data_IF_917016234095
#
_entry.id   IF_917016234095
#
_cell.length_a   1.000
_cell.length_b   1.000
_cell.length_c   1.000
_cell.angle_alpha   90.00
_cell.angle_beta   90.00
_cell.angle_gamma   90.00
#
_symmetry.space_group_name_H-M   'P 1'
#
loop_
_entity.id
_entity.type
_entity.pdbx_description
1 polymer ?
#
# COMPACT_ATOMS: atom_id res chain seq x y z
N UNK A 1 10.39 -10.58 -2.89
CA UNK A 1 9.54 -11.32 -4.30
C UNK A 1 9.06 -10.66 -5.24
N UNK A 2 9.27 -9.96 -6.06
CA UNK A 2 8.21 -8.78 -6.98
C UNK A 2 7.05 -9.80 -7.64
N UNK A 3 5.87 -8.66 -7.35
CA UNK A 3 4.81 -9.36 -8.35
C UNK A 3 5.02 -8.88 -9.62
N UNK A 4 5.60 -9.78 -10.45
CA UNK A 4 5.43 -9.64 -11.49
C UNK A 4 4.34 -10.19 -12.29
N UNK A 5 3.85 -9.18 -12.55
CA UNK A 5 2.18 -9.58 -13.15
C UNK A 5 2.46 -10.31 -14.87
N UNK A 6 2.74 -11.52 -14.70
CA UNK A 6 2.94 -12.55 -15.38
C UNK A 6 1.45 -13.29 -15.82
N UNK A 7 0.88 -13.14 -17.46
CA UNK A 7 0.12 -14.26 -17.31
C UNK A 7 -1.68 -13.80 -17.30
N UNK A 8 -2.17 -12.58 -16.08
CA UNK A 8 -3.56 -12.25 -15.87
C UNK A 8 -3.69 -10.59 -15.35
N UNK A 9 -4.69 -10.01 -16.49
CA UNK A 9 -4.81 -9.01 -15.97
C UNK A 9 -4.58 -8.23 -14.48
N UNK A 10 -3.81 -8.06 -13.88
CA UNK A 10 -4.13 -6.70 -12.18
C UNK A 10 -4.40 -5.89 -13.17
N UNK A 11 -5.75 -5.07 -11.87
CA UNK A 11 -6.41 -4.23 -12.33
C UNK A 11 -6.02 -3.42 -11.01
N UNK A 12 -5.11 -2.10 -11.72
CA UNK A 12 -4.43 -1.13 -10.88
C UNK A 12 -5.96 -0.06 -10.61
N UNK A 13 -6.46 -0.37 -9.29
CA UNK A 13 -7.61 0.69 -9.10
C UNK A 13 -7.70 1.95 -8.62
N UNK A 14 -6.46 2.36 -7.63
CA UNK A 14 -5.71 3.47 -7.42
C UNK A 14 -4.93 3.79 -6.85
N UNK A 15 -4.40 4.71 -6.98
CA UNK A 15 -2.96 5.41 -6.65
C UNK A 15 -2.58 6.74 -6.35
N UNK A 16 -3.00 7.05 -4.92
CA UNK A 16 -3.56 8.35 -4.20
C UNK A 16 -2.10 8.77 -3.81
N UNK A 17 -1.81 10.09 -4.49
CA UNK A 17 -0.67 11.05 -3.83
C UNK A 17 -1.50 11.85 -3.08
N UNK A 18 -0.74 11.39 -1.49
CA UNK A 18 -1.02 12.59 -0.13
C UNK A 18 -0.60 13.82 0.25
N UNK A 19 -1.47 14.83 0.77
CA UNK A 19 -0.43 15.89 1.03
C UNK A 19 0.84 15.63 2.45
N UNK A 20 1.16 14.62 2.47
CA UNK A 20 2.26 14.69 2.79
C UNK A 20 3.52 14.02 2.17
N UNK A 21 3.08 14.01 1.03
CA UNK A 21 4.42 13.22 0.16
C UNK A 21 4.43 11.77 0.14
N UNK A 22 3.24 11.13 0.76
CA UNK A 22 3.17 9.44 0.76
C UNK A 22 2.34 9.36 -0.34
N UNK A 23 2.53 7.90 -0.89
CA UNK A 23 1.96 7.64 -2.04
C UNK A 23 1.14 6.34 -1.57
N UNK A 24 -0.16 5.96 -2.01
CA UNK A 24 -1.06 5.31 -1.47
C UNK A 24 -0.90 4.12 -3.06
N UNK A 25 -0.79 2.82 -3.19
CA UNK A 25 -1.17 2.07 -4.48
C UNK A 25 -2.21 0.95 -4.19
N UNK A 26 -3.13 0.69 -4.76
CA UNK A 26 -3.51 -0.79 -4.51
C UNK A 26 -3.88 -1.14 -5.87
N UNK A 27 -3.68 -2.69 -6.18
CA UNK A 27 -3.55 -3.75 -7.22
C UNK A 27 -5.08 -4.76 -7.08
N UNK A 28 -5.44 -5.25 -7.36
CA UNK A 28 -6.06 -6.33 -7.59
C UNK A 28 -5.47 -7.14 -8.50
N UNK A 29 -5.38 -8.55 -8.15
CA UNK A 29 -5.12 -9.63 -8.71
C UNK A 29 -6.40 -10.61 -9.36
N UNK A 30 -6.00 -11.43 -10.16
CA UNK A 30 -7.08 -12.35 -10.80
C UNK A 30 -7.28 -13.43 -10.08
N UNK A 31 -6.50 -14.26 -9.02
CA UNK A 31 -6.66 -14.70 -7.86
C UNK A 31 -7.95 -14.25 -6.40
N UNK A 32 -8.72 -12.89 -6.59
CA UNK A 32 -9.28 -12.64 -5.59
C UNK A 32 -8.56 -11.58 -4.33
N UNK A 33 -7.27 -11.67 -4.68
CA UNK A 33 -6.44 -10.68 -4.01
C UNK A 33 -5.63 -9.60 -4.07
N UNK A 34 -5.60 -8.94 -3.31
CA UNK A 34 -5.37 -7.67 -3.47
C UNK A 34 -3.70 -7.30 -3.06
N UNK A 35 -2.67 -6.52 -3.29
CA UNK A 35 -1.42 -5.93 -2.58
C UNK A 35 -1.74 -4.13 -2.62
N UNK A 36 -1.21 -3.84 -1.17
CA UNK A 36 -1.67 -2.78 -0.82
C UNK A 36 -0.16 -1.96 -0.74
N UNK A 37 0.24 -1.13 -0.76
CA UNK A 37 1.51 -0.56 -1.24
C UNK A 37 1.50 0.62 -0.59
N UNK A 38 1.94 1.13 0.59
CA UNK A 38 2.18 3.08 0.86
C UNK A 38 3.72 3.05 1.52
N UNK A 39 3.95 3.99 0.21
CA UNK A 39 5.50 4.85 0.26
C UNK A 39 5.36 5.88 0.69
N UNK A 40 6.10 6.50 2.00
CA UNK A 40 6.26 7.90 2.87
C UNK A 40 7.84 7.42 2.68
N UNK A 41 7.60 9.13 2.79
CA UNK A 41 9.06 10.12 2.74
C UNK A 41 9.12 10.89 3.63
N UNK A 42 10.14 10.13 4.68
CA UNK A 42 11.09 10.86 5.83
C UNK A 42 12.65 11.20 5.45
N UNK A 43 12.66 12.81 4.72
CA UNK A 43 14.16 12.72 3.84
C UNK A 43 14.96 12.75 5.00
N UNK A 44 16.10 11.80 4.62
CA UNK A 44 16.52 11.53 3.70
C UNK A 44 16.09 10.27 3.06
N UNK A 45 15.25 9.51 3.61
CA UNK A 45 14.83 8.12 4.34
C UNK A 45 13.31 8.09 3.18
N UNK A 46 13.27 6.67 2.66
CA UNK A 46 11.99 6.82 2.11
C UNK A 46 11.26 5.15 3.02
N UNK A 47 10.13 5.40 3.37
CA UNK A 47 9.61 3.92 3.50
C UNK A 47 8.42 3.06 2.91
N UNK A 48 8.72 1.96 2.39
CA UNK A 48 7.33 1.25 1.69
C UNK A 48 7.17 -0.04 2.51
N UNK A 49 6.01 0.13 2.68
CA UNK A 49 4.81 -1.39 3.15
C UNK A 49 4.10 -2.17 1.80
N UNK A 50 4.36 -3.28 2.35
CA UNK A 50 3.66 -3.69 0.91
C UNK A 50 2.87 -4.72 1.65
N UNK A 51 1.00 -4.98 1.75
CA UNK A 51 0.69 -5.93 1.97
C UNK A 51 -0.05 -6.53 0.86
N UNK A 52 -0.36 -7.86 1.00
CA UNK A 52 -1.57 -8.96 0.15
C UNK A 52 -2.52 -9.50 1.11
N UNK A 53 -3.66 -8.82 0.76
CA UNK A 53 -4.59 -9.43 1.15
C UNK A 53 -6.15 -9.93 0.46
N UNK A 54 -7.25 -10.33 0.93
CA UNK A 54 -8.37 -10.50 -0.03
C UNK A 54 -8.55 -8.96 -0.21
N UNK A 55 -9.70 -8.78 -1.59
CA UNK A 55 -9.72 -7.23 -2.37
C UNK A 55 -11.31 -7.01 -1.43
N UNK A 56 -11.79 -7.92 -0.43
CA UNK A 56 -12.97 -7.19 0.55
C UNK A 56 -12.20 -6.43 1.51
N UNK A 57 -11.12 -6.85 2.00
CA UNK A 57 -10.57 -6.45 3.04
C UNK A 57 -9.40 -6.02 3.16
N UNK A 58 -9.42 -5.22 1.93
CA UNK A 58 -7.65 -4.48 1.46
C UNK A 58 -7.90 -3.05 2.18
N UNK A 59 -9.06 -2.75 1.95
CA UNK A 59 -9.09 -1.00 2.66
C UNK A 59 -9.09 -1.04 4.15
N UNK A 60 -9.51 -1.84 4.72
CA UNK A 60 -9.44 -2.02 6.96
C UNK A 60 -7.33 -1.89 6.43
N UNK A 61 -7.04 -2.68 5.96
CA UNK A 61 -5.63 -3.39 6.10
C UNK A 61 -4.73 -2.43 5.47
N UNK A 62 -5.33 -1.42 4.66
CA UNK A 62 -4.27 -0.38 3.97
C UNK A 62 -4.79 1.23 5.27
N UNK A 63 -5.75 1.22 6.19
CA UNK A 63 -6.28 2.06 7.20
C UNK A 63 -5.13 1.42 8.43
N UNK A 64 -5.31 -0.16 9.00
CA UNK A 64 -3.85 -0.31 9.52
C UNK A 64 -2.63 0.07 9.32
N UNK A 65 -2.14 -0.04 8.47
CA UNK A 65 -0.78 0.32 7.57
C UNK A 65 -0.58 2.01 7.92
N UNK A 66 -1.80 2.36 7.37
CA UNK A 66 -1.59 4.00 7.80
C UNK A 66 -1.24 4.62 8.97
N UNK A 67 -2.53 3.69 9.83
CA UNK A 67 -2.14 4.24 11.50
C UNK A 67 -0.86 3.64 12.13
N UNK A 68 -0.62 2.70 11.70
CA UNK A 68 1.32 2.17 12.25
C UNK A 68 2.27 2.77 12.02
N UNK A 69 1.99 3.97 10.23
CA UNK A 69 3.08 5.04 10.62
C UNK A 69 3.09 6.17 11.25
N UNK A 70 1.70 6.93 11.47
CA UNK A 70 1.63 7.82 12.60
C UNK A 70 1.35 7.53 13.74
N UNK A 71 1.75 6.49 14.24
CA UNK A 71 2.37 6.02 15.67
C UNK A 71 3.72 6.13 15.70
N UNK A 72 4.32 6.03 14.78
CA UNK A 72 6.26 6.24 14.94
C UNK A 72 6.17 7.77 14.64
N UNK A 73 5.41 8.83 13.92
CA UNK A 73 5.90 10.06 14.09
C UNK A 73 5.41 11.00 15.75
N UNK A 74 4.04 10.19 16.13
CA UNK A 74 4.34 10.63 17.67
C UNK A 74 5.18 10.89 18.63
N UNK A 75 6.23 9.80 18.41
CA UNK A 75 6.91 9.04 19.10
C UNK A 75 8.03 10.11 19.79
N UNK A 76 8.57 11.30 19.61
CA UNK A 76 9.68 12.24 19.62
C UNK A 76 9.36 13.21 20.46
#
# INVERSE_FOLDING_TARGET
RWAVVEEGRAEVRSVEPQLDGSIDSYVVLPDGYAWHRLVTIDSPRAYSIELRASDRSWRTHADIVRQSFRLTDSGQ
#
